data_IF_458183492804
#
_entry.id   IF_458183492804
#
_cell.length_a   1.000
_cell.length_b   1.000
_cell.length_c   1.000
_cell.angle_alpha   90.00
_cell.angle_beta   90.00
_cell.angle_gamma   90.00
#
_symmetry.space_group_name_H-M   'P 1'
#
loop_
_entity.id
_entity.type
_entity.pdbx_description
1 polymer ?
#
# COMPACT_ATOMS: atom_id res chain seq x y z
N UNK A 1 -13.43 -0.30 0.32
CA UNK A 1 -13.13 -0.61 1.56
C UNK A 1 -11.98 -1.16 1.92
N UNK A 2 -11.14 -0.45 2.79
CA UNK A 2 -10.00 -0.60 3.23
C UNK A 2 -9.85 -1.46 4.75
N UNK A 3 -9.24 -2.65 5.18
CA UNK A 3 -9.15 -3.17 6.18
C UNK A 3 -7.78 -2.62 6.60
N UNK A 4 -7.15 -2.85 7.32
CA UNK A 4 -5.70 -2.57 7.77
C UNK A 4 -5.35 -3.42 9.52
N UNK A 5 -4.27 -4.35 9.53
CA UNK A 5 -4.01 -4.51 10.47
C UNK A 5 -2.65 -4.53 10.48
N UNK A 6 -1.44 -4.53 11.95
CA UNK A 6 -0.64 -4.70 12.44
C UNK A 6 -0.01 -5.73 13.06
N UNK A 7 1.21 -6.57 12.24
CA UNK A 7 1.59 -7.59 12.64
C UNK A 7 3.59 -7.12 12.74
N UNK A 8 3.86 -7.30 14.42
CA UNK A 8 4.87 -6.38 14.49
C UNK A 8 5.05 -5.25 13.94
N UNK A 9 6.40 -4.84 13.04
CA UNK A 9 6.87 -3.82 12.39
C UNK A 9 6.51 -3.85 10.93
N UNK A 10 5.38 -5.12 10.58
CA UNK A 10 4.57 -4.72 9.42
C UNK A 10 3.11 -4.24 9.54
N UNK A 11 2.80 -3.46 8.73
CA UNK A 11 1.30 -3.06 7.90
C UNK A 11 0.97 -3.58 6.84
N UNK A 12 -0.36 -4.32 7.61
CA UNK A 12 -1.44 -5.19 6.27
C UNK A 12 -2.18 -4.24 6.10
N UNK A 13 -3.01 -3.59 4.36
CA UNK A 13 -3.82 -2.81 3.91
C UNK A 13 -3.85 -3.37 2.99
N UNK A 14 -5.54 -4.07 3.32
CA UNK A 14 -6.41 -4.40 2.18
C UNK A 14 -7.65 -3.96 1.45
N UNK A 15 -7.35 -3.40 0.31
CA UNK A 15 -8.51 -2.73 -0.07
C UNK A 15 -9.34 -3.43 -1.22
N UNK A 16 -10.59 -3.40 -0.95
CA UNK A 16 -11.61 -4.79 -1.88
C UNK A 16 -11.98 -3.46 -2.87
N UNK A 17 -12.02 -3.96 -3.79
CA UNK A 17 -12.67 -3.14 -5.43
C UNK A 17 -12.17 -1.56 -5.25
N UNK A 18 -10.85 -1.59 -5.12
CA UNK A 18 -10.13 -0.42 -5.53
C UNK A 18 -10.14 0.43 -3.83
N UNK A 19 -9.54 2.04 -4.34
CA UNK A 19 -9.90 2.55 -2.77
C UNK A 19 -10.56 4.18 -3.46
N UNK A 20 -11.35 4.71 -2.71
CA UNK A 20 -12.00 5.69 -2.45
C UNK A 20 -10.87 7.01 -1.76
N UNK A 21 -11.67 8.18 -1.61
CA UNK A 21 -11.14 8.92 -0.99
C UNK A 21 -10.74 8.99 1.09
N UNK A 22 -11.67 8.46 1.05
CA UNK A 22 -12.16 7.72 2.59
C UNK A 22 -10.99 6.73 2.86
N UNK A 23 -10.72 5.54 2.24
CA UNK A 23 -10.25 4.53 1.98
C UNK A 23 -8.46 5.18 2.17
N UNK A 24 -7.92 6.29 1.35
CA UNK A 24 -6.73 6.94 0.86
C UNK A 24 -6.51 7.79 2.28
N UNK A 25 -7.04 8.21 2.95
CA UNK A 25 -7.19 9.24 3.89
C UNK A 25 -6.66 8.29 5.09
N UNK A 26 -7.52 7.09 5.08
CA UNK A 26 -7.67 5.58 6.18
C UNK A 26 -5.73 5.54 6.59
N UNK A 27 -5.67 5.31 5.45
CA UNK A 27 -4.28 4.83 4.89
C UNK A 27 -3.10 5.22 5.51
N UNK A 28 -3.15 6.49 4.34
CA UNK A 28 -2.16 7.79 4.95
C UNK A 28 -1.92 8.01 6.23
N UNK A 29 -3.23 7.74 7.55
CA UNK A 29 -2.88 7.96 9.05
C UNK A 29 -2.41 6.49 9.11
N UNK A 30 -2.68 5.53 8.86
CA UNK A 30 -2.15 4.62 9.35
C UNK A 30 -0.92 4.19 9.16
N UNK A 31 -0.50 4.68 7.98
CA UNK A 31 1.05 4.19 7.54
C UNK A 31 1.86 5.59 8.47
N UNK A 32 1.52 6.32 8.30
CA UNK A 32 2.13 7.78 9.11
C UNK A 32 2.00 7.32 10.84
N UNK A 33 1.43 6.97 11.84
CA UNK A 33 1.18 6.37 12.72
C UNK A 33 2.70 4.72 12.76
N UNK A 34 2.25 4.11 11.88
CA UNK A 34 3.04 2.76 11.90
C UNK A 34 5.05 3.06 11.59
N UNK A 35 5.18 4.60 10.80
CA UNK A 35 6.46 4.54 10.97
C UNK A 35 6.82 5.93 11.83
N UNK A 36 5.77 6.01 12.59
CA UNK A 36 5.92 6.64 13.76
C UNK A 36 6.91 6.03 14.49
N UNK A 37 5.93 4.69 15.25
CA UNK A 37 6.44 3.49 16.14
C UNK A 37 7.52 2.85 15.48
N UNK A 38 7.64 2.14 14.34
CA UNK A 38 9.22 1.55 13.93
C UNK A 38 10.04 2.54 13.22
N UNK A 39 11.07 2.47 13.59
CA UNK A 39 12.35 2.82 12.45
C UNK A 39 12.50 1.96 11.27
N UNK A 40 12.10 0.60 11.46
CA UNK A 40 12.34 -0.15 10.04
C UNK A 40 11.17 -0.61 10.25
N UNK A 41 10.20 -0.37 9.67
CA UNK A 41 9.03 -0.64 9.06
C UNK A 41 8.68 -1.11 7.55
N UNK A 42 8.08 -2.55 7.32
CA UNK A 42 6.97 -2.63 6.28
C UNK A 42 6.11 -2.67 5.92
N UNK A 43 5.61 -2.44 4.85
CA UNK A 43 4.08 -2.32 4.37
C UNK A 43 3.81 -3.29 3.44
N UNK A 44 2.90 -3.82 3.61
CA UNK A 44 2.10 -5.04 2.52
C UNK A 44 0.38 -4.10 1.97
N UNK A 45 0.72 -3.75 1.01
CA UNK A 45 -0.73 -3.25 0.78
C UNK A 45 -0.99 -4.22 -0.61
N UNK A 46 -2.44 -4.56 -0.88
CA UNK A 46 -3.16 -5.25 -1.38
C UNK A 46 -4.30 -4.04 -1.93
N UNK A 47 -4.50 -4.26 -2.97
CA UNK A 47 -5.62 -3.63 -4.07
C UNK A 47 -6.40 -4.44 -5.02
N UNK A 48 -7.45 -4.87 -4.66
CA UNK A 48 -8.30 -5.76 -5.51
C UNK A 48 -8.77 -5.20 -7.14
N UNK A 49 -8.65 -5.05 -7.90
CA UNK A 49 -9.53 -4.85 -9.21
C UNK A 49 -11.23 -4.34 -8.76
N UNK A 50 -11.45 -3.28 -9.38
CA UNK A 50 -13.14 -2.96 -9.05
C UNK A 50 -13.73 -3.87 -9.81
N UNK A 51 -14.55 -4.68 -9.31
CA UNK A 51 -15.95 -5.74 -10.23
C UNK A 51 -16.65 -5.23 -10.87
N UNK A 52 -17.29 -3.66 -10.60
CA UNK A 52 -18.04 -3.16 -11.47
C UNK A 52 -17.85 -2.12 -11.98
N UNK A 53 -17.99 -2.26 -13.79
CA UNK A 53 -17.59 -1.41 -14.71
C UNK A 53 -18.46 0.13 -14.80
N UNK A 54 -19.18 0.34 -13.65
CA UNK A 54 -19.89 1.31 -13.61
C UNK A 54 -19.07 2.45 -12.84
N UNK A 55 -18.27 2.31 -12.16
CA UNK A 55 -17.53 3.74 -11.68
C UNK A 55 -16.08 4.09 -12.44
N UNK A 56 -16.17 4.95 -13.06
CA UNK A 56 -15.05 5.37 -14.20
C UNK A 56 -14.31 5.51 -13.40
N UNK A 57 -13.18 4.86 -13.64
CA UNK A 57 -11.29 6.06 -13.43
C UNK A 57 -11.48 6.55 -13.14
N UNK A 58 -11.46 6.62 -11.54
CA UNK A 58 -11.50 8.00 -10.89
C UNK A 58 -9.72 8.44 -11.33
N UNK A 59 -9.62 9.10 -11.49
CA UNK A 59 -8.24 10.18 -11.30
C UNK A 59 -8.13 10.33 -9.92
N UNK A 60 -7.41 9.18 -9.44
CA UNK A 60 -7.10 9.18 -8.01
C UNK A 60 -5.66 9.71 -8.17
N UNK A 61 -5.94 11.18 -8.64
CA UNK A 61 -4.37 11.65 -8.05
C UNK A 61 -4.24 11.56 -6.29
N UNK A 62 -3.59 10.77 -5.86
CA UNK A 62 -3.31 9.85 -4.59
C UNK A 62 -2.00 10.76 -4.50
N UNK A 63 -2.07 11.76 -3.28
CA UNK A 63 -1.19 12.65 -2.53
C UNK A 63 -0.68 11.40 -1.66
N UNK A 64 0.59 11.10 -1.33
CA UNK A 64 0.93 10.28 0.21
C UNK A 64 2.24 11.25 0.44
N UNK A 65 1.39 11.87 1.22
CA UNK A 65 2.19 13.30 2.52
C UNK A 65 2.35 12.53 3.75
N UNK A 66 3.54 10.90 3.52
CA UNK A 66 3.60 10.45 5.15
C UNK A 66 4.81 10.68 5.82
N UNK A 67 5.18 11.44 6.57
CA UNK A 67 6.58 11.50 7.15
C UNK A 67 7.11 10.87 7.78
N UNK A 68 8.21 10.69 7.88
CA UNK A 68 9.25 9.51 8.05
C UNK A 68 9.61 8.37 7.51
N UNK A 69 9.26 8.56 6.23
CA UNK A 69 9.74 8.28 5.00
C UNK A 69 10.58 7.16 5.04
N UNK A 70 11.93 7.78 5.48
CA UNK A 70 12.71 6.89 5.52
C UNK A 70 12.91 5.74 6.69
N UNK A 71 11.64 6.12 7.37
CA UNK A 71 12.03 4.13 8.04
C UNK A 71 10.99 3.37 7.64
N UNK A 72 10.44 3.40 6.63
CA UNK A 72 10.13 2.57 5.84
C UNK A 72 11.20 1.87 4.80
N UNK A 73 11.42 0.89 5.41
CA UNK A 73 12.60 -0.20 4.44
C UNK A 73 12.17 -1.46 3.70
N UNK A 74 10.67 -2.24 3.66
CA UNK A 74 10.09 -2.87 2.68
C UNK A 74 8.79 -2.61 2.29
N UNK A 75 8.05 -2.43 1.05
CA UNK A 75 6.73 -2.47 0.62
C UNK A 75 6.59 -3.59 -0.72
N UNK A 76 5.60 -4.41 -0.23
CA UNK A 76 4.44 -5.42 -1.21
C UNK A 76 3.42 -4.97 -1.73
N UNK A 77 3.56 -4.30 -3.01
CA UNK A 77 2.75 -3.88 -3.41
C UNK A 77 1.67 -4.64 -4.70
N UNK A 78 0.20 -5.54 -4.15
CA UNK A 78 0.07 -6.31 -4.76
C UNK A 78 -1.22 -6.22 -5.34
N UNK A 79 -1.83 -6.29 -6.74
CA UNK A 79 -2.46 -5.81 -7.62
C UNK A 79 -2.43 -5.62 -9.12
N UNK A 80 -3.28 -4.32 -9.76
CA UNK A 80 -3.14 -4.41 -11.01
C UNK A 80 -2.18 -3.23 -11.43
N UNK A 81 -1.71 -3.42 -12.66
CA UNK A 81 -0.36 -2.47 -12.86
C UNK A 81 -0.85 -0.83 -12.60
N UNK A 82 -2.33 -0.74 -12.81
CA UNK A 82 -2.95 0.42 -12.99
C UNK A 82 -2.24 1.31 -10.89
N UNK A 83 -2.89 0.03 -10.50
CA UNK A 83 -2.65 0.28 -9.28
C UNK A 83 -0.71 0.67 -8.61
N UNK A 84 -0.18 -0.54 -8.74
CA UNK A 84 1.40 -0.28 -9.11
C UNK A 84 1.81 1.39 -9.53
N UNK A 85 1.43 1.35 -10.31
CA UNK A 85 2.41 2.51 -10.82
C UNK A 85 1.44 4.03 -10.17
N UNK A 86 0.26 4.01 -9.53
CA UNK A 86 0.03 5.12 -8.80
C UNK A 86 0.36 5.05 -7.60
N UNK A 87 0.78 3.97 -6.86
CA UNK A 87 1.71 3.99 -5.44
C UNK A 87 3.07 4.51 -5.59
N UNK A 88 3.62 3.52 -6.86
CA UNK A 88 5.24 4.19 -7.43
C UNK A 88 5.46 5.39 -7.76
N UNK A 89 4.61 6.07 -8.09
CA UNK A 89 4.62 7.99 -7.68
C UNK A 89 4.67 8.59 -6.62
N UNK A 90 3.92 8.18 -5.63
CA UNK A 90 3.58 8.59 -4.93
C UNK A 90 4.95 7.55 -3.79
N UNK A 91 5.28 6.60 -3.80
CA UNK A 91 6.78 5.96 -3.32
C UNK A 91 7.89 6.54 -3.66
N UNK A 92 8.10 7.27 -4.58
CA UNK A 92 9.47 7.82 -5.25
C UNK A 92 9.91 8.74 -4.42
N UNK A 93 9.81 9.05 -3.28
CA UNK A 93 10.24 10.00 -2.63
C UNK A 93 10.59 8.75 -1.03
N UNK A 94 10.12 7.49 -1.27
CA UNK A 94 10.70 6.24 -0.27
C UNK A 94 12.21 5.69 -0.73
N UNK A 95 13.25 6.62 -1.57
CA UNK A 95 14.30 6.14 -1.80
C UNK A 95 14.77 5.07 -1.28
N UNK A 96 14.88 4.82 0.23
CA UNK A 96 15.37 3.77 0.85
C UNK A 96 14.86 2.54 0.77
N UNK A 97 13.33 2.36 0.79
CA UNK A 97 12.44 1.36 0.62
C UNK A 97 12.40 0.47 -0.52
N UNK A 98 12.83 -1.06 -0.29
CA UNK A 98 12.57 -2.24 -1.01
C UNK A 98 11.19 -2.44 -1.49
N UNK A 99 10.78 -1.74 -2.76
CA UNK A 99 9.54 -2.04 -3.51
C UNK A 99 9.79 -3.23 -4.28
N UNK A 100 8.75 -4.35 -3.79
CA UNK A 100 8.58 -5.27 -4.49
C UNK A 100 6.90 -4.97 -5.43
N UNK A 101 6.70 -5.43 -6.52
CA UNK A 101 5.42 -5.48 -7.21
C UNK A 101 4.76 -7.03 -7.02
N UNK A 102 3.55 -7.50 -7.19
CA UNK A 102 3.05 -8.83 -7.68
C UNK A 102 1.52 -8.47 -7.90
N UNK A 103 1.05 -9.48 -8.81
CA UNK A 103 0.13 -9.76 -9.65
C UNK A 103 -1.05 -10.22 -8.24
N UNK A 104 -2.15 -10.27 -8.16
CA UNK A 104 -3.22 -10.44 -7.44
C UNK A 104 -3.38 -12.21 -7.22
N UNK A 105 -2.77 -13.26 -7.64
CA UNK A 105 -2.65 -14.29 -7.89
C UNK A 105 -0.91 -14.18 -6.99
N UNK A 106 -0.50 -13.40 -7.08
CA UNK A 106 1.10 -14.17 -6.77
C UNK A 106 0.99 -13.22 -4.86
N UNK A 107 -0.61 -13.19 -4.40
CA UNK A 107 -0.64 -12.58 -3.20
C UNK A 107 0.07 -13.32 -1.97
N UNK A 108 0.00 -14.72 -2.01
CA UNK A 108 0.68 -15.43 -0.88
C UNK A 108 2.27 -15.27 -0.54
N UNK A 109 2.76 -15.05 -2.19
CA UNK A 109 4.61 -15.10 -2.26
C UNK A 109 4.59 -13.58 -1.80
N UNK A 110 3.69 -12.79 -1.83
CA UNK A 110 4.22 -11.43 -1.88
C UNK A 110 3.80 -11.34 0.04
N UNK A 111 3.43 -12.44 0.46
CA UNK A 111 3.01 -12.24 2.20
C UNK A 111 4.43 -13.23 2.72
N UNK A 112 4.64 -13.90 2.18
CA UNK A 112 6.04 -14.51 2.73
C UNK A 112 6.93 -14.24 2.71
N UNK A 113 7.07 -13.14 1.29
CA UNK A 113 8.20 -12.29 1.00
C UNK A 113 8.45 -11.01 1.82
N UNK A 114 7.05 -10.30 2.36
CA UNK A 114 7.15 -9.12 3.11
C UNK A 114 7.72 -9.76 4.47
N UNK A 115 6.98 -10.84 5.07
CA UNK A 115 7.47 -11.47 6.12
C UNK A 115 8.73 -12.09 6.50
N UNK A 116 9.95 -12.45 5.58
CA UNK A 116 10.97 -12.65 5.62
C UNK A 116 12.25 -11.55 6.05
#
# INVERSE_FOLDING_TARGET
MLAIYKKDNILYSLAENGMDKDDVAMLITAVSEHLEKYKSAAWYIEVSEVKNTRHQTVENEMEFKIPKQDHLKKVALVGSIEWQEEFTKNLLPFSEAHIKYFHSEDKELAKSWIEE
#
